data_IF_362414629519
#
_entry.id   IF_362414629519
#
_cell.length_a   1.000
_cell.length_b   1.000
_cell.length_c   1.000
_cell.angle_alpha   90.00
_cell.angle_beta   90.00
_cell.angle_gamma   90.00
#
_symmetry.space_group_name_H-M   'P 1'
#
loop_
_entity.id
_entity.type
_entity.pdbx_description
1 polymer ?
#
# COMPACT_ATOMS: atom_id res chain seq x y z
N UNK A 1 11.08 4.79 -17.78
CA UNK A 1 11.16 5.95 -17.13
C UNK A 1 10.48 6.32 -16.10
N UNK A 2 11.32 6.78 -14.76
CA UNK A 2 10.50 7.62 -13.51
C UNK A 2 9.91 8.84 -13.98
N UNK A 3 8.62 9.08 -13.37
CA UNK A 3 7.88 11.09 -13.88
C UNK A 3 8.44 11.33 -12.26
N UNK A 4 8.24 10.88 -11.39
CA UNK A 4 8.27 11.76 -9.78
C UNK A 4 9.11 10.72 -8.75
N UNK A 5 9.89 11.30 -8.05
CA UNK A 5 10.43 10.48 -6.67
C UNK A 5 10.58 11.59 -5.84
N UNK A 6 10.03 10.61 -4.56
CA UNK A 6 10.38 11.25 -3.37
C UNK A 6 10.67 10.37 -2.43
N UNK A 7 11.82 10.85 -1.49
CA UNK A 7 12.61 10.30 -0.66
C UNK A 7 12.70 10.85 0.50
N UNK A 8 12.89 11.19 1.92
CA UNK A 8 13.02 11.37 2.95
C UNK A 8 14.34 12.11 2.84
N UNK A 9 14.67 13.23 3.25
CA UNK A 9 15.95 14.61 2.67
C UNK A 9 17.42 12.73 3.15
N UNK A 10 17.25 12.41 4.40
CA UNK A 10 18.37 11.57 4.57
C UNK A 10 18.45 9.67 4.26
N UNK A 11 17.49 9.37 3.04
CA UNK A 11 17.35 8.36 2.13
C UNK A 11 18.35 8.05 1.39
N UNK A 12 19.77 7.61 1.10
CA UNK A 12 20.13 7.30 0.18
C UNK A 12 19.74 6.04 -0.69
N UNK A 13 18.92 5.35 -0.52
CA UNK A 13 18.45 3.89 -0.95
C UNK A 13 18.12 4.33 -2.04
N UNK A 14 18.77 3.18 -3.28
CA UNK A 14 18.10 3.01 -4.55
C UNK A 14 17.27 1.80 -4.85
N UNK A 15 15.79 1.89 -5.33
CA UNK A 15 14.95 0.65 -5.62
C UNK A 15 15.04 0.73 -7.14
N UNK A 16 16.23 1.41 -8.05
CA UNK A 16 16.11 0.97 -9.54
C UNK A 16 16.12 -0.60 -10.11
N UNK A 17 16.58 -1.11 -9.00
CA UNK A 17 16.24 -2.63 -9.74
C UNK A 17 15.32 -3.50 -9.48
N UNK A 18 14.84 -2.91 -7.90
CA UNK A 18 13.34 -3.63 -7.52
C UNK A 18 12.45 -2.89 -8.45
N UNK A 19 12.42 -1.52 -9.04
CA UNK A 19 11.46 -1.39 -10.15
C UNK A 19 11.57 -2.15 -11.10
N UNK A 20 12.82 -2.57 -11.44
CA UNK A 20 12.52 -3.86 -12.73
C UNK A 20 11.89 -4.75 -12.45
N UNK A 21 11.53 -5.35 -10.88
CA UNK A 21 10.76 -6.57 -10.79
C UNK A 21 9.49 -6.22 -10.94
N UNK A 22 9.16 -4.85 -10.73
CA UNK A 22 7.67 -4.25 -10.33
C UNK A 22 7.58 -4.11 -11.62
N UNK A 23 7.95 -3.24 -12.78
CA UNK A 23 7.58 -2.78 -14.23
C UNK A 23 7.30 -4.39 -14.75
N UNK A 24 7.90 -5.62 -14.90
CA UNK A 24 7.79 -7.22 -14.72
C UNK A 24 6.45 -7.46 -14.78
N UNK A 25 6.17 -7.68 -13.28
CA UNK A 25 4.82 -7.54 -13.58
C UNK A 25 3.60 -7.24 -13.09
N UNK A 26 3.93 -5.79 -12.53
CA UNK A 26 2.69 -4.94 -12.73
C UNK A 26 1.43 -5.36 -13.73
N UNK A 27 0.55 -5.58 -12.77
CA UNK A 27 -0.78 -5.98 -13.06
C UNK A 27 -1.88 -4.66 -12.59
N UNK A 28 -2.63 -4.48 -13.56
CA UNK A 28 -3.79 -3.04 -13.50
C UNK A 28 -4.87 -3.16 -11.46
N UNK A 29 -4.59 -2.72 -10.93
CA UNK A 29 -5.77 -2.69 -10.15
C UNK A 29 -5.55 -3.95 -8.91
N UNK A 30 -4.31 -4.33 -8.89
CA UNK A 30 -3.71 -5.24 -7.81
C UNK A 30 -2.24 -4.66 -7.72
N UNK A 31 -2.67 -4.32 -5.86
CA UNK A 31 -1.55 -4.79 -5.01
C UNK A 31 -0.75 -5.91 -4.92
N UNK A 32 0.92 -5.69 -5.41
CA UNK A 32 1.81 -6.36 -5.23
C UNK A 32 2.91 -6.04 -4.05
N UNK A 33 3.32 -7.25 -3.32
CA UNK A 33 4.13 -7.10 -1.96
C UNK A 33 5.28 -7.60 -2.74
N UNK A 34 6.07 -6.63 -2.23
CA UNK A 34 7.40 -7.49 -2.16
C UNK A 34 8.27 -7.13 -0.50
N UNK A 35 8.57 -8.15 0.34
CA UNK A 35 9.43 -8.33 1.67
C UNK A 35 10.60 -8.32 1.17
N UNK A 36 11.70 -7.22 1.75
CA UNK A 36 13.35 -7.75 1.82
C UNK A 36 13.75 -7.88 2.81
N UNK A 37 13.26 -8.36 3.60
CA UNK A 37 13.46 -8.60 5.27
C UNK A 37 13.81 -7.58 5.93
N UNK A 38 14.31 -5.97 5.61
CA UNK A 38 14.74 -4.72 6.24
C UNK A 38 13.85 -4.10 5.38
N UNK A 39 13.26 -4.19 4.67
CA UNK A 39 12.46 -3.34 3.92
C UNK A 39 11.24 -3.58 2.98
N UNK A 40 9.81 -3.26 2.62
CA UNK A 40 8.69 -3.48 2.06
C UNK A 40 8.58 -2.93 1.36
N UNK A 41 7.93 -3.28 -0.17
CA UNK A 41 7.71 -2.38 -0.88
C UNK A 41 6.13 -2.40 -1.29
N UNK A 42 5.35 -1.67 -1.98
CA UNK A 42 3.92 -1.62 -2.25
C UNK A 42 3.87 -1.04 -3.82
N UNK A 43 3.08 -1.98 -5.13
CA UNK A 43 3.26 -1.04 -5.74
C UNK A 43 1.72 -1.32 -6.51
N UNK A 44 1.22 -0.79 -7.12
CA UNK A 44 0.25 -0.89 -7.77
C UNK A 44 0.12 -0.28 -9.32
N UNK A 45 -0.13 -0.70 -10.22
CA UNK A 45 -0.53 -0.01 -11.77
C UNK A 45 -1.64 0.74 -11.91
N UNK A 46 -2.15 1.99 -12.60
CA UNK A 46 -2.94 2.34 -12.78
C UNK A 46 -2.92 3.44 -14.24
N UNK A 47 -3.90 3.00 -15.16
CA UNK A 47 -3.27 3.21 -16.60
C UNK A 47 -1.79 2.89 -17.19
N UNK A 48 -1.20 3.78 -17.15
CA UNK A 48 -0.05 3.35 -18.39
C UNK A 48 0.85 3.92 -16.75
N UNK A 49 0.62 4.27 -15.75
CA UNK A 49 1.86 4.47 -14.41
C UNK A 49 1.63 3.61 -13.42
N UNK A 50 2.89 3.01 -13.02
CA UNK A 50 3.31 2.40 -12.08
C UNK A 50 3.57 3.25 -10.72
N UNK A 51 2.56 2.89 -9.76
CA UNK A 51 3.28 3.68 -8.56
C UNK A 51 3.76 2.86 -7.89
N UNK A 52 4.31 3.31 -6.62
CA UNK A 52 5.04 2.35 -5.80
C UNK A 52 5.15 3.59 -4.10
N UNK A 53 5.74 2.55 -2.89
CA UNK A 53 5.58 3.35 -2.03
C UNK A 53 6.45 2.35 -1.43
N UNK A 54 7.51 2.55 -0.72
CA UNK A 54 8.58 1.69 0.31
C UNK A 54 8.69 2.30 1.75
N UNK A 55 9.02 1.54 2.46
CA UNK A 55 9.12 1.56 4.25
C UNK A 55 10.02 0.68 4.58
N UNK A 56 10.02 0.71 6.42
CA UNK A 56 10.93 -0.22 6.75
C UNK A 56 9.97 -0.97 7.12
N UNK A 57 10.49 -3.10 7.18
CA UNK A 57 9.30 -3.97 7.63
C UNK A 57 8.42 -3.98 8.89
N UNK A 58 8.72 -2.75 9.44
CA UNK A 58 7.69 -2.74 10.63
C UNK A 58 6.38 -2.11 10.62
N UNK A 59 6.11 -1.30 9.34
CA UNK A 59 4.87 -1.13 8.74
C UNK A 59 4.22 -2.04 7.87
N UNK A 60 2.88 -2.54 8.19
CA UNK A 60 1.86 -2.87 8.10
C UNK A 60 1.91 -2.82 6.34
N UNK A 61 1.39 -3.71 5.45
CA UNK A 61 1.31 -3.59 4.18
C UNK A 61 -0.49 -2.59 3.87
N UNK A 62 -1.16 -3.22 4.60
CA UNK A 62 -2.45 -2.46 4.63
C UNK A 62 -2.21 -0.71 5.06
N UNK A 63 -1.44 -0.10 5.43
CA UNK A 63 -1.17 1.00 5.65
C UNK A 63 -0.39 1.72 4.54
N UNK A 64 0.78 1.08 3.71
CA UNK A 64 1.18 0.67 2.73
C UNK A 64 0.37 1.36 1.38
N UNK A 65 -0.33 0.19 1.68
CA UNK A 65 -1.86 0.58 -0.09
C UNK A 65 -2.58 1.56 0.38
N UNK A 66 -2.69 1.94 1.69
CA UNK A 66 -3.97 2.79 1.80
C UNK A 66 -3.30 4.35 1.64
N UNK A 67 -1.85 4.14 1.81
CA UNK A 67 -1.37 5.76 1.69
C UNK A 67 -1.00 5.73 -0.02
N UNK A 68 -0.33 4.79 -0.59
CA UNK A 68 -0.05 4.26 -2.25
C UNK A 68 -1.59 5.05 -3.03
N UNK A 69 -2.54 3.89 -2.39
CA UNK A 69 -3.58 4.80 -3.22
C UNK A 69 -4.46 5.74 -3.47
N UNK A 70 -4.38 6.63 -2.00
CA UNK A 70 -4.36 7.83 -1.59
C UNK A 70 -3.66 9.13 -2.44
N UNK A 71 -2.56 8.42 -2.52
CA UNK A 71 -1.45 8.98 -3.33
C UNK A 71 -1.61 8.99 -4.72
N UNK A 72 -1.75 8.10 -5.29
CA UNK A 72 -2.87 7.49 -6.23
C UNK A 72 -3.55 8.53 -6.60
N UNK A 73 -4.31 8.80 -5.97
CA UNK A 73 -5.98 9.66 -6.45
C UNK A 73 -5.57 11.01 -6.66
N UNK A 74 -4.72 11.86 -5.50
CA UNK A 74 -4.40 12.83 -5.38
C UNK A 74 -3.58 13.04 -6.17
N UNK A 75 -2.90 12.41 -7.06
CA UNK A 75 -1.45 12.68 -8.24
C UNK A 75 -2.49 13.05 -9.47
N UNK A 76 -4.00 11.87 -9.92
CA UNK A 76 -3.88 12.15 -10.94
C UNK A 76 -5.54 13.54 -10.77
N UNK A 77 -5.84 13.80 -9.55
CA UNK A 77 -6.31 14.33 -9.58
C UNK A 77 -5.94 16.18 -9.68
N UNK A 78 -4.37 15.91 -9.61
CA UNK A 78 -3.50 17.38 -9.81
C UNK A 78 -3.10 17.28 -11.18
N UNK A 79 -2.76 16.19 -11.86
CA UNK A 79 -1.91 15.88 -13.33
C UNK A 79 -3.06 15.14 -13.66
N UNK A 80 -3.56 15.49 -14.74
CA UNK A 80 -3.87 15.13 -16.09
C UNK A 80 -3.25 13.78 -16.55
N UNK A 81 -3.03 12.73 -16.21
CA UNK A 81 -1.82 12.03 -16.78
C UNK A 81 -2.07 11.49 -18.15
N UNK A 82 -3.27 11.39 -18.47
CA UNK A 82 -3.78 11.05 -20.46
C UNK A 82 -2.77 12.04 -21.23
N UNK A 83 -3.45 13.15 -20.83
CA UNK A 83 -2.88 14.69 -21.53
C UNK A 83 -1.71 14.71 -21.42
N UNK A 84 -1.09 14.99 -20.21
CA UNK A 84 0.36 15.13 -20.43
C UNK A 84 1.65 14.02 -20.69
N UNK A 85 0.92 12.48 -20.58
CA UNK A 85 1.91 11.47 -21.07
C UNK A 85 1.48 11.29 -22.78
N UNK A 86 0.79 12.05 -23.20
CA UNK A 86 0.34 11.84 -24.62
C UNK A 86 1.59 13.29 -25.85
N UNK A 87 2.40 13.84 -24.96
CA UNK A 87 3.36 14.64 -25.32
C UNK A 87 4.85 14.06 -25.30
N UNK A 88 5.24 13.66 -26.26
CA UNK A 88 6.65 13.11 -26.44
C UNK A 88 8.00 13.74 -25.26
N UNK A 89 7.63 14.92 -25.12
CA UNK A 89 8.54 15.55 -24.43
C UNK A 89 8.04 15.47 -22.95
N UNK A 90 8.04 14.88 -21.86
CA UNK A 90 7.21 15.36 -20.48
C UNK A 90 8.38 15.45 -19.27
N UNK A 91 8.65 16.56 -19.09
CA UNK A 91 10.15 17.09 -18.06
C UNK A 91 9.44 16.48 -16.97
N UNK A 92 10.40 15.92 -16.04
CA UNK A 92 9.80 15.32 -15.14
C UNK A 92 10.18 16.15 -13.61
N UNK A 93 10.42 17.90 -13.97
CA UNK A 93 10.26 18.73 -13.64
C UNK A 93 9.21 19.39 -12.91
N UNK A 94 8.22 18.78 -14.12
CA UNK A 94 6.61 19.35 -13.99
C UNK A 94 5.98 19.18 -12.44
N UNK A 95 6.43 17.95 -12.00
CA UNK A 95 5.69 16.88 -11.23
C UNK A 95 6.06 17.22 -9.90
N UNK A 96 7.23 18.13 -9.82
CA UNK A 96 8.14 18.70 -8.54
C UNK A 96 7.38 19.49 -7.27
N UNK A 97 5.97 20.22 -7.66
CA UNK A 97 5.48 20.91 -6.55
C UNK A 97 4.54 19.46 -6.14
N UNK A 98 4.33 17.94 -6.58
CA UNK A 98 3.49 17.15 -6.01
C UNK A 98 4.52 17.41 -4.66
N UNK A 99 5.85 17.23 -4.38
CA UNK A 99 6.70 16.94 -3.02
C UNK A 99 5.75 17.68 -1.69
N UNK A 100 6.12 18.96 -2.21
CA UNK A 100 4.85 19.16 -0.73
C UNK A 100 3.41 18.57 -0.48
N UNK A 101 3.14 18.36 -1.56
CA UNK A 101 1.82 17.25 -1.39
C UNK A 101 2.00 16.54 -0.81
N UNK A 102 3.04 15.08 -1.27
CA UNK A 102 3.39 14.23 -0.52
C UNK A 102 4.04 14.13 1.11
N UNK A 103 4.19 15.48 1.68
CA UNK A 103 4.75 15.61 2.98
C UNK A 103 3.58 16.02 3.78
N UNK A 104 2.55 16.68 3.52
CA UNK A 104 1.43 17.06 3.82
C UNK A 104 0.45 15.67 4.19
N UNK A 105 0.84 14.98 2.91
CA UNK A 105 -0.08 13.87 2.79
C UNK A 105 0.48 12.92 4.24
N UNK A 106 1.50 12.80 3.95
CA UNK A 106 2.37 12.06 5.45
C UNK A 106 2.22 12.74 6.97
N UNK A 107 2.55 14.13 7.19
CA UNK A 107 2.03 14.74 8.08
C UNK A 107 0.68 14.77 9.32
N UNK A 108 -0.46 14.74 8.03
CA UNK A 108 -1.55 14.30 8.48
C UNK A 108 -2.12 13.19 8.26
N UNK A 109 -1.68 12.49 7.71
CA UNK A 109 -1.91 10.24 7.56
C UNK A 109 -3.21 10.18 8.34
N UNK A 110 -3.30 10.54 9.99
CA UNK A 110 -4.19 9.93 10.71
C UNK A 110 -5.39 10.50 10.39
N UNK A 111 -5.47 11.73 9.86
CA UNK A 111 -6.60 12.33 9.44
C UNK A 111 -7.35 12.30 8.50
N UNK A 112 -6.84 11.82 7.67
CA UNK A 112 -7.48 11.30 6.11
C UNK A 112 -8.38 9.80 6.62
N UNK A 113 -8.32 9.32 8.14
CA UNK A 113 -9.08 8.42 8.33
C UNK A 113 -9.59 7.40 7.19
N UNK A 114 -8.16 6.91 6.74
CA UNK A 114 -7.94 5.74 5.61
C UNK A 114 -8.07 4.62 6.25
N UNK A 115 -8.00 4.27 7.38
CA UNK A 115 -7.72 2.69 8.09
C UNK A 115 -8.18 2.78 9.63
N UNK A 116 -9.04 1.48 9.70
CA UNK A 116 -9.84 0.66 10.64
C UNK A 116 -8.68 0.01 11.47
N UNK A 117 -8.93 -0.05 13.25
CA UNK A 117 -8.04 -1.09 13.64
C UNK A 117 -8.85 -2.10 14.39
N UNK A 118 -8.85 -3.09 13.83
CA UNK A 118 -9.42 -4.03 14.43
C UNK A 118 -8.66 -5.23 15.42
N UNK A 119 -9.32 -5.65 16.39
CA UNK A 119 -8.77 -6.75 16.98
C UNK A 119 -8.96 -8.45 16.70
N UNK A 120 -7.69 -9.09 16.50
CA UNK A 120 -7.85 -10.25 16.20
C UNK A 120 -7.23 -11.16 16.88
N UNK A 121 -7.50 -11.94 17.53
CA UNK A 121 -6.74 -13.13 18.36
C UNK A 121 -5.90 -13.96 17.52
N UNK A 122 -4.52 -14.54 17.97
CA UNK A 122 -3.62 -15.09 17.69
C UNK A 122 -3.11 -15.90 18.65
N UNK A 123 -3.98 -17.57 18.39
CA UNK A 123 -3.87 -18.71 19.02
C UNK A 123 -2.66 -19.05 19.50
N UNK A 124 -1.84 -19.40 18.45
CA UNK A 124 -0.39 -19.17 18.79
C UNK A 124 0.57 -18.70 19.69
N UNK A 125 0.24 -17.21 19.60
CA UNK A 125 1.03 -16.50 20.36
C UNK A 125 0.24 -16.40 21.47
N UNK A 126 -0.89 -16.42 21.55
CA UNK A 126 -1.56 -16.40 23.09
C UNK A 126 -2.19 -14.59 22.92
N UNK A 127 -2.20 -14.01 22.06
CA UNK A 127 -2.27 -12.78 22.22
C UNK A 127 -3.06 -12.04 21.56
N UNK A 128 -3.88 -10.78 21.46
CA UNK A 128 -4.84 -9.65 21.10
C UNK A 128 -3.70 -9.18 20.38
N UNK A 129 -4.33 -9.08 18.71
CA UNK A 129 -2.88 -8.45 17.74
C UNK A 129 -4.06 -7.21 17.21
N UNK A 130 -3.41 -5.87 17.47
CA UNK A 130 -4.00 -5.12 16.70
C UNK A 130 -3.15 -4.91 15.15
N UNK A 131 -4.45 -5.12 14.36
CA UNK A 131 -4.59 -4.80 13.16
C UNK A 131 -4.72 -3.92 12.45
N UNK A 132 -4.24 -3.43 10.91
CA UNK A 132 -4.74 -1.66 10.86
C UNK A 132 -5.38 -2.55 9.18
N UNK A 133 -6.07 -2.00 8.94
CA UNK A 133 -6.84 -2.53 7.68
C UNK A 133 -7.83 -1.20 6.95
N UNK A 134 -7.22 -1.18 5.61
CA UNK A 134 -7.39 -0.24 5.20
C UNK A 134 -9.24 0.06 4.49
N UNK A 135 -9.61 1.08 4.81
CA UNK A 135 -11.35 1.08 4.72
C UNK A 135 -11.85 0.50 3.26
N UNK A 136 -11.19 1.19 2.36
CA UNK A 136 -11.19 0.68 0.64
C UNK A 136 -11.23 -0.72 0.51
N UNK A 137 -10.88 -1.66 1.44
CA UNK A 137 -10.53 -3.16 1.58
C UNK A 137 -11.74 -3.73 1.63
N UNK A 138 -12.39 -2.90 2.49
CA UNK A 138 -14.13 -3.34 3.12
C UNK A 138 -14.95 -2.80 2.48
N UNK A 139 -14.68 -1.69 2.30
CA UNK A 139 -16.16 -0.86 1.39
C UNK A 139 -15.87 -1.03 0.20
N UNK A 140 -15.43 -1.73 -0.56
CA UNK A 140 -14.95 -2.68 -2.20
C UNK A 140 -15.60 -3.77 -1.66
N UNK A 141 -15.63 -4.40 -1.15
CA UNK A 141 -15.77 -6.28 -1.06
C UNK A 141 -17.33 -5.95 -1.79
N UNK A 142 -17.40 -7.29 -2.60
CA UNK A 142 -18.49 -7.70 -2.78
C UNK A 142 -19.28 -8.63 -2.03
N UNK A 143 -18.92 -9.35 -1.38
CA UNK A 143 -19.19 -9.97 -0.32
C UNK A 143 -18.67 -10.01 1.01
N UNK A 144 -19.49 -10.38 2.06
CA UNK A 144 -18.82 -10.32 3.17
C UNK A 144 -19.36 -11.96 4.57
N UNK A 145 -18.39 -12.03 5.42
CA UNK A 145 -17.02 -10.98 5.87
C UNK A 145 -15.74 -11.40 4.49
N UNK A 146 -14.83 -10.45 4.40
CA UNK A 146 -13.94 -10.56 4.45
C UNK A 146 -13.03 -10.95 4.82
N UNK A 147 -12.05 -11.61 3.98
CA UNK A 147 -11.14 -12.50 4.69
C UNK A 147 -9.79 -11.71 4.47
N UNK A 148 -8.86 -11.40 5.24
CA UNK A 148 -7.88 -11.32 5.00
C UNK A 148 -6.63 -11.51 5.79
N UNK A 149 -5.65 -11.93 4.99
CA UNK A 149 -4.53 -12.91 5.49
C UNK A 149 -3.44 -11.49 6.39
N UNK A 150 -2.91 -12.37 7.65
CA UNK A 150 -2.31 -11.52 8.04
C UNK A 150 -1.02 -12.56 9.01
N UNK A 151 0.34 -11.76 8.17
CA UNK A 151 1.54 -13.11 8.57
C UNK A 151 2.19 -12.07 10.32
N UNK A 152 2.70 -12.92 11.11
CA UNK A 152 3.28 -12.45 12.10
C UNK A 152 4.13 -13.46 12.87
N UNK A 153 4.89 -12.96 13.51
CA UNK A 153 5.89 -13.80 14.59
C UNK A 153 6.06 -15.17 13.77
N UNK A 154 6.02 -15.42 12.64
CA UNK A 154 6.78 -16.33 11.01
C UNK A 154 5.55 -17.36 11.22
N UNK A 155 3.98 -16.77 11.47
CA UNK A 155 2.71 -17.66 11.04
C UNK A 155 2.00 -16.87 10.27
N UNK A 156 0.69 -17.07 10.13
CA UNK A 156 -0.09 -16.50 9.04
C UNK A 156 -1.75 -16.84 10.01
N UNK A 157 -2.91 -15.66 10.47
CA UNK A 157 -3.75 -16.06 10.29
C UNK A 157 -4.69 -15.57 9.48
N UNK A 158 -5.67 -16.23 9.47
CA UNK A 158 -6.65 -15.86 8.55
C UNK A 158 -8.15 -14.98 9.47
N UNK A 159 -8.60 -14.22 9.11
CA UNK A 159 -9.29 -13.07 9.19
C UNK A 159 -10.51 -12.97 8.93
N UNK A 160 -11.73 -13.04 9.33
CA UNK A 160 -13.08 -12.50 8.71
C UNK A 160 -13.59 -11.28 9.21
N UNK A 161 -14.10 -10.50 8.72
CA UNK A 161 -14.06 -8.95 8.74
C UNK A 161 -15.43 -8.91 8.18
N UNK A 162 -16.47 -7.91 9.02
CA UNK A 162 -17.44 -7.84 8.77
C UNK A 162 -17.78 -6.75 7.94
N UNK A 163 -18.31 -5.38 7.17
CA UNK A 163 -19.08 -4.55 6.88
C UNK A 163 -18.96 -3.43 7.78
N UNK A 164 -18.69 -4.04 9.18
CA UNK A 164 -18.67 -2.96 10.69
C UNK A 164 -17.11 -2.86 11.06
N UNK A 165 -16.17 -3.65 10.19
CA UNK A 165 -14.99 -3.83 11.02
C UNK A 165 -14.80 -5.00 12.10
N UNK A 166 -15.62 -5.86 11.98
CA UNK A 166 -16.08 -6.72 13.20
C UNK A 166 -15.44 -7.94 13.12
N UNK A 167 -14.35 -8.66 13.57
CA UNK A 167 -13.67 -9.69 13.61
C UNK A 167 -14.87 -10.83 14.19
N UNK A 168 -15.20 -11.27 12.84
CA UNK A 168 -16.59 -12.79 12.85
C UNK A 168 -15.89 -13.79 13.01
N UNK A 169 -14.56 -14.13 12.90
CA UNK A 169 -13.53 -15.47 12.94
C UNK A 169 -11.99 -15.30 12.63
N UNK A 170 -11.47 -16.33 13.19
CA UNK A 170 -9.83 -16.30 12.89
C UNK A 170 -9.47 -17.84 12.67
N UNK A 171 -8.79 -17.71 11.86
CA UNK A 171 -8.29 -19.22 11.76
C UNK A 171 -6.98 -19.15 11.27
N UNK A 172 -6.05 -20.82 11.71
CA UNK A 172 -4.33 -20.75 11.46
C UNK A 172 -4.55 -20.86 10.06
N UNK A 173 -3.29 -20.35 9.30
CA UNK A 173 -3.07 -20.71 8.04
C UNK A 173 -2.17 -21.89 7.57
N UNK A 174 -1.91 -22.77 7.26
CA UNK A 174 -0.68 -23.56 7.15
C UNK A 174 -0.53 -22.80 6.10
N UNK A 175 0.91 -21.69 5.71
CA UNK A 175 1.75 -21.09 5.21
C UNK A 175 2.38 -23.01 4.44
N UNK A 176 2.15 -23.45 3.49
CA UNK A 176 3.22 -24.77 2.47
C UNK A 176 3.92 -23.62 1.97
N UNK A 177 5.28 -23.79 1.74
CA UNK A 177 5.59 -22.62 0.90
C UNK A 177 6.22 -24.22 -0.07
#
# INVERSE_FOLDING_TARGET
MSLFEWKPPQSFKNYDLDLNIVKKYATSGVFFHIDKGNSKIVHIKSGQVIYTVGSSNKVQYQLLEALLEYIVKRFNEIFDLDVILSYENVSKNMFNSFKSEVEKILENFNELDLIETIKARCRVCDKILSIHVKKSFIENADDFPVPLVYEHAGHAILIFIDRNFDVRGVELVNTTG
#
